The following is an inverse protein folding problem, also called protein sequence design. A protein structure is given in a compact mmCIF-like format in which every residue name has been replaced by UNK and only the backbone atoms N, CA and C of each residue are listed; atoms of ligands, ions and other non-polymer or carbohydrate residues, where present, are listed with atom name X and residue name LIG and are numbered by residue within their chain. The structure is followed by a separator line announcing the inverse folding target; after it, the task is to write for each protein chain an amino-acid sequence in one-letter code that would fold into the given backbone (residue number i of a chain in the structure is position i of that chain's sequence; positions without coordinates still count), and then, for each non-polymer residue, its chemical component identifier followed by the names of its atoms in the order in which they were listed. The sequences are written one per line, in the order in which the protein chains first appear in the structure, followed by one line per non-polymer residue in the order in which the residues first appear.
data_IF_278259404530
#
_entry.id   IF_278259404530
#
_cell.length_a   1.000
_cell.length_b   1.000
_cell.length_c   1.000
_cell.angle_alpha   90.00
_cell.angle_beta   90.00
_cell.angle_gamma   90.00
#
_symmetry.space_group_name_H-M   'P 1'
#
loop_
_entity.id
_entity.type
_entity.pdbx_description
1 polymer ?
#
# COMPACT_ATOMS: atom_id res chain seq x y z
N UNK A 1 -12.53 15.17 12.83
CA UNK A 1 -12.44 15.32 11.56
C UNK A 1 -10.79 15.54 11.64
N UNK A 2 -10.17 14.34 10.99
CA UNK A 2 -8.69 14.67 10.69
C UNK A 2 -8.68 15.45 9.23
N UNK A 3 -8.32 16.67 9.52
CA UNK A 3 -7.58 17.30 8.83
C UNK A 3 -6.65 16.92 7.85
N UNK A 4 -6.97 16.74 6.50
CA UNK A 4 -5.69 16.28 5.09
C UNK A 4 -5.42 17.77 4.83
N UNK A 5 -3.64 17.79 4.79
CA UNK A 5 -2.69 18.64 4.37
C UNK A 5 -2.24 18.31 3.13
N UNK A 6 -2.26 19.34 2.55
CA UNK A 6 -1.23 19.20 0.95
C UNK A 6 0.05 20.05 0.80
N UNK A 7 1.17 19.66 0.98
CA UNK A 7 1.84 20.51 0.76
C UNK A 7 3.08 20.39 -1.06
N UNK A 8 2.68 20.82 -1.43
CA UNK A 8 3.03 21.35 -2.50
C UNK A 8 4.78 21.36 -2.78
N UNK A 9 5.91 19.93 -3.53
CA UNK A 9 6.90 20.12 -3.81
C UNK A 9 7.17 20.05 -5.04
N UNK A 10 8.75 20.54 -5.49
CA UNK A 10 8.99 20.66 -6.77
C UNK A 10 8.65 19.66 -7.53
N UNK A 11 7.94 19.57 -8.89
CA UNK A 11 7.61 18.71 -10.15
C UNK A 11 8.81 17.56 -10.14
N UNK A 12 9.07 16.35 -10.15
CA UNK A 12 10.09 16.13 -10.56
C UNK A 12 9.73 14.52 -11.46
N UNK A 13 9.67 14.45 -12.99
CA UNK A 13 9.24 13.59 -13.76
C UNK A 13 9.80 11.59 -12.89
N UNK A 14 10.51 11.99 -12.72
CA UNK A 14 11.02 10.63 -11.77
C UNK A 14 10.87 10.29 -10.83
N UNK A 15 9.91 9.25 -10.29
CA UNK A 15 9.32 9.44 -8.74
C UNK A 15 10.61 8.74 -7.93
N UNK A 16 11.48 8.25 -8.46
CA UNK A 16 12.61 7.49 -7.53
C UNK A 16 13.62 8.23 -7.18
N UNK A 17 13.94 9.88 -7.79
CA UNK A 17 14.40 10.75 -6.78
C UNK A 17 13.81 11.12 -5.20
N UNK A 18 12.35 11.26 -5.47
CA UNK A 18 11.61 11.54 -4.08
C UNK A 18 11.68 10.34 -2.91
N UNK A 19 11.66 8.89 -3.74
CA UNK A 19 11.93 8.01 -3.30
C UNK A 19 13.10 7.88 -2.92
N UNK A 20 14.37 8.17 -3.00
CA UNK A 20 15.70 7.81 -2.56
C UNK A 20 15.33 8.23 -1.42
N UNK A 21 14.97 9.57 -0.57
CA UNK A 21 15.31 10.17 0.39
C UNK A 21 14.34 8.98 1.35
N UNK A 22 13.55 8.30 1.01
CA UNK A 22 12.64 7.66 2.23
C UNK A 22 12.85 6.04 1.70
N UNK A 23 13.98 5.17 0.90
CA UNK A 23 13.93 3.65 0.66
C UNK A 23 14.02 3.41 1.63
N UNK A 24 14.91 3.39 2.82
CA UNK A 24 15.44 2.71 3.92
C UNK A 24 14.53 2.91 5.23
N UNK A 25 13.44 3.41 5.03
CA UNK A 25 12.67 3.73 6.16
C UNK A 25 11.61 2.72 6.26
N UNK A 26 10.86 2.48 7.37
CA UNK A 26 10.23 1.05 7.55
C UNK A 26 8.89 1.20 6.59
N UNK A 27 8.64 0.14 5.71
CA UNK A 27 7.69 0.31 5.20
C UNK A 27 7.71 1.12 4.05
N UNK A 28 8.89 1.80 3.23
CA UNK A 28 8.43 2.14 2.05
C UNK A 28 8.08 1.42 0.86
N UNK A 29 7.18 2.30 0.52
CA UNK A 29 6.37 1.65 -0.58
C UNK A 29 6.78 3.09 -1.97
N UNK A 30 6.37 2.04 -2.73
CA UNK A 30 6.43 2.99 -3.93
C UNK A 30 5.62 2.22 -4.87
N UNK A 31 4.55 3.31 -5.93
CA UNK A 31 3.65 2.82 -6.95
C UNK A 31 4.07 3.65 -7.85
N UNK A 32 4.74 3.19 -8.74
CA UNK A 32 5.32 3.41 -10.13
C UNK A 32 4.62 3.96 -11.46
N UNK A 33 4.17 4.50 -11.72
CA UNK A 33 2.76 4.41 -12.71
C UNK A 33 3.46 4.20 -14.62
N UNK A 34 4.79 3.70 -14.40
CA UNK A 34 6.05 4.03 -15.69
C UNK A 34 5.67 4.97 -16.65
N UNK A 35 5.51 6.10 -16.11
CA UNK A 35 6.15 7.03 -17.02
C UNK A 35 7.65 7.27 -17.19
N UNK A 36 7.74 7.99 -18.82
CA UNK A 36 7.19 8.08 -19.93
C UNK A 36 6.41 7.13 -20.97
N UNK A 37 7.23 5.89 -20.65
CA UNK A 37 6.68 4.38 -21.22
C UNK A 37 5.26 4.37 -21.19
N UNK A 38 4.61 4.32 -19.96
CA UNK A 38 2.84 4.19 -19.81
C UNK A 38 1.94 5.22 -20.36
N UNK A 39 1.33 4.73 -21.34
CA UNK A 39 0.03 5.97 -21.42
C UNK A 39 -1.28 5.99 -20.40
N UNK A 40 -1.18 5.28 -19.58
CA UNK A 40 -2.62 5.31 -18.33
C UNK A 40 -2.24 5.88 -17.28
N UNK A 41 -0.73 5.88 -16.53
CA UNK A 41 -0.51 5.95 -15.27
C UNK A 41 -0.46 7.34 -15.45
N UNK A 42 -1.65 8.06 -14.58
CA UNK A 42 -1.42 9.41 -14.40
C UNK A 42 -0.68 9.74 -13.26
N UNK A 43 -0.59 9.15 -12.02
CA UNK A 43 0.11 9.16 -10.62
C UNK A 43 1.04 8.24 -9.99
N UNK A 44 2.30 9.05 -9.45
CA UNK A 44 3.09 7.94 -8.33
C UNK A 44 2.66 8.29 -7.29
N UNK A 45 2.89 7.24 -6.39
CA UNK A 45 2.66 6.76 -4.84
C UNK A 45 4.06 6.38 -4.35
N UNK A 46 4.11 6.95 -3.06
CA UNK A 46 5.08 6.66 -2.87
C UNK A 46 4.50 6.99 -0.68
N UNK A 47 4.92 6.55 0.26
CA UNK A 47 4.89 6.43 1.37
C UNK A 47 5.92 5.59 2.20
N UNK A 48 6.10 5.83 3.97
CA UNK A 48 6.97 5.41 4.72
C UNK A 48 6.09 5.61 6.47
N UNK A 49 6.74 4.41 7.04
CA UNK A 49 6.41 5.07 8.15
C UNK A 49 4.48 4.31 8.62
N UNK A 50 4.54 3.44 8.37
CA UNK A 50 3.31 2.99 8.26
C UNK A 50 2.77 2.84 9.92
N UNK A 51 1.78 3.37 10.44
CA UNK A 51 0.74 3.47 11.58
C UNK A 51 0.95 1.62 11.97
N UNK A 52 0.49 0.63 11.28
CA UNK A 52 0.57 -0.56 11.29
C UNK A 52 1.10 -1.48 10.32
N UNK A 53 1.65 -2.62 10.59
CA UNK A 53 2.12 -3.12 9.39
C UNK A 53 1.06 -4.50 9.11
N UNK A 54 0.60 -5.14 8.42
CA UNK A 54 -0.55 -6.35 8.55
C UNK A 54 0.02 -7.28 7.51
N UNK A 55 0.43 -8.79 8.03
CA UNK A 55 0.56 -9.61 7.63
C UNK A 55 -0.20 -11.26 7.65
N UNK A 56 -0.51 -11.70 6.82
CA UNK A 56 -1.70 -13.02 6.96
C UNK A 56 -1.06 -13.78 8.28
N UNK A 57 -1.68 -13.53 9.27
CA UNK A 57 -1.35 -14.94 10.40
C UNK A 57 -1.69 -16.70 10.14
N UNK A 58 -0.92 -17.54 10.99
CA UNK A 58 -0.47 -18.39 10.25
C UNK A 58 -2.44 -19.26 10.31
N UNK A 59 -2.82 -18.45 11.05
CA UNK A 59 -4.17 -19.43 11.21
C UNK A 59 -5.41 -18.75 10.86
N UNK A 60 -5.07 -17.74 10.05
CA UNK A 60 -5.96 -16.38 9.88
C UNK A 60 -6.79 -16.94 8.02
N UNK A 61 -7.90 -16.77 8.19
CA UNK A 61 -8.85 -17.14 6.84
C UNK A 61 -8.20 -15.57 6.08
N UNK A 62 -8.11 -16.03 4.52
CA UNK A 62 -8.33 -14.93 3.89
C UNK A 62 -9.13 -13.89 3.61
N UNK A 63 -10.49 -14.66 4.14
CA UNK A 63 -11.82 -13.28 4.35
C UNK A 63 -11.49 -12.57 5.26
N UNK A 64 -11.15 -13.08 6.61
CA UNK A 64 -10.94 -12.79 7.84
C UNK A 64 -9.35 -11.65 8.01
N UNK A 65 -8.68 -11.90 7.01
CA UNK A 65 -7.47 -11.28 6.83
C UNK A 65 -7.95 -9.54 6.24
N UNK A 66 -8.71 -10.15 4.92
CA UNK A 66 -9.16 -8.72 4.20
C UNK A 66 -9.98 -8.12 5.07
N UNK A 67 -11.09 -8.08 6.32
CA UNK A 67 -12.03 -7.92 6.65
C UNK A 67 -10.75 -7.15 7.85
N UNK A 68 -10.08 -7.44 8.43
CA UNK A 68 -8.93 -6.88 9.48
C UNK A 68 -8.23 -5.35 8.89
N UNK A 69 -7.73 -5.86 7.40
CA UNK A 69 -7.14 -5.01 6.56
C UNK A 69 -8.50 -3.63 6.81
N UNK A 70 -9.91 -3.99 6.53
CA UNK A 70 -11.09 -2.89 5.82
C UNK A 70 -11.29 -2.34 7.46
N UNK A 71 -11.17 -3.28 9.00
CA UNK A 71 -11.09 -2.45 10.06
C UNK A 71 -10.23 -1.34 10.37
N UNK A 72 -8.88 -2.16 9.73
CA UNK A 72 -7.46 -1.11 10.03
C UNK A 72 -8.05 -0.33 9.72
N UNK A 73 -8.14 -0.17 8.09
CA UNK A 73 -8.84 1.33 7.17
C UNK A 73 -9.63 2.21 7.94
N UNK A 74 -10.46 1.96 8.93
CA UNK A 74 -11.16 2.61 9.32
C UNK A 74 -11.01 3.48 10.50
N UNK A 75 -10.23 3.05 11.11
CA UNK A 75 -8.82 3.75 12.31
C UNK A 75 -8.49 5.23 11.62
N UNK A 76 -8.93 5.23 10.64
CA UNK A 76 -7.87 6.73 9.88
C UNK A 76 -9.01 7.06 9.42
N UNK A 77 -10.30 7.14 9.57
CA UNK A 77 -11.69 7.79 9.45
C UNK A 77 -11.68 8.11 8.18
N UNK A 78 -12.88 9.19 7.95
CA UNK A 78 -12.97 9.49 6.46
C UNK A 78 -12.29 10.99 6.44
N UNK A 79 -11.39 11.09 5.32
CA UNK A 79 -10.76 12.20 4.90
C UNK A 79 -11.17 13.34 3.87
N UNK A 80 -11.43 14.70 4.27
CA UNK A 80 -11.39 15.49 3.17
C UNK A 80 -10.46 16.27 2.78
N UNK A 81 -11.09 15.96 1.45
CA UNK A 81 -8.98 16.69 0.39
C UNK A 81 -9.79 18.26 0.70
N UNK A 82 -8.16 18.91 1.02
CA UNK A 82 -8.18 20.60 0.42
C UNK A 82 -8.47 20.68 -0.77
N UNK A 83 -9.88 21.40 -1.52
CA UNK A 83 -9.60 21.70 -2.89
C UNK A 83 -8.46 22.76 -3.07
N UNK A 84 -8.10 23.16 -4.40
CA UNK A 84 -8.79 22.34 -5.30
C UNK A 84 -7.95 20.92 -5.56
N UNK A 85 -7.37 20.15 -4.83
CA UNK A 85 -6.37 19.13 -5.29
C UNK A 85 -8.11 17.73 -5.90
N UNK A 86 -7.34 16.61 -6.46
CA UNK A 86 -7.97 15.62 -7.12
C UNK A 86 -6.74 14.36 -6.72
N UNK A 87 -6.71 14.05 -5.49
CA UNK A 87 -5.76 12.94 -5.35
C UNK A 87 -6.31 11.61 -5.45
N UNK A 88 -5.63 10.83 -5.75
CA UNK A 88 -6.45 9.47 -5.76
C UNK A 88 -6.11 8.76 -4.49
N UNK A 89 -4.93 9.05 -3.79
CA UNK A 89 -4.98 8.38 -2.43
C UNK A 89 -4.68 9.87 -1.70
N UNK A 90 -4.93 9.81 -0.24
CA UNK A 90 -4.94 10.24 1.17
C UNK A 90 -4.34 9.92 2.45
N UNK A 91 -4.28 8.69 1.96
CA UNK A 91 -3.50 7.87 3.32
C UNK A 91 -4.32 6.94 3.30
N UNK A 92 -4.21 5.68 3.58
CA UNK A 92 -4.88 4.25 3.90
C UNK A 92 -4.13 3.19 3.29
N UNK A 93 -3.92 2.02 3.01
CA UNK A 93 -3.47 0.71 2.54
C UNK A 93 -2.90 0.76 1.39
N UNK A 94 -1.89 0.46 1.79
CA UNK A 94 -0.46 -0.29 0.62
C UNK A 94 0.08 -1.33 0.92
N UNK A 95 0.30 -2.35 -0.52
CA UNK A 95 1.11 -3.72 -0.17
C UNK A 95 0.97 -4.44 -0.93
N UNK A 96 0.94 -5.54 -0.84
CA UNK A 96 0.70 -6.71 -1.94
C UNK A 96 0.51 -7.91 -1.40
N UNK A 97 -0.46 -8.61 -2.73
CA UNK A 97 -1.17 -9.73 -2.22
C UNK A 97 -0.46 -10.76 -3.35
N UNK A 98 0.48 -11.87 -2.53
CA UNK A 98 1.06 -12.62 -3.04
C UNK A 98 0.33 -13.77 -3.99
N UNK A 99 0.65 -14.50 -5.28
CA UNK A 99 -0.10 -15.29 -6.02
C UNK A 99 -0.70 -16.39 -4.75
N UNK A 100 0.12 -17.11 -3.77
CA UNK A 100 -0.34 -17.79 -2.84
C UNK A 100 -1.02 -17.62 -1.40
N UNK A 101 -1.35 -16.36 -1.66
CA UNK A 101 -2.40 -15.82 -1.08
C UNK A 101 -4.02 -16.08 -1.06
N UNK A 102 -3.67 -16.84 -2.66
CA UNK A 102 -4.91 -17.95 -2.93
C UNK A 102 -5.51 -18.63 -2.48
N UNK A 103 -4.39 -19.18 -1.90
CA UNK A 103 -4.83 -20.42 -0.60
C UNK A 103 -5.29 -20.11 1.09
N UNK A 104 -5.31 -19.01 0.89
CA UNK A 104 -6.68 -18.76 2.20
C UNK A 104 -7.53 -18.46 2.07
N UNK A 105 -8.16 -18.01 0.89
CA UNK A 105 -9.21 -18.05 -0.03
C UNK A 105 -9.78 -19.74 -0.27
N UNK A 106 -9.22 -20.04 -1.01
CA UNK A 106 -9.36 -21.30 -1.89
C UNK A 106 -8.91 -22.91 -1.31
N UNK A 107 -9.43 -23.84 -1.23
CA UNK A 107 -8.71 -25.22 -1.59
C UNK A 107 -8.43 -25.58 -2.18
N UNK A 108 -6.38 -25.35 -2.61
CA UNK A 108 -5.67 -25.69 -3.97
C UNK A 108 -5.09 -26.41 -3.21
N UNK A 109 -4.50 -27.76 -3.92
CA UNK A 109 -2.82 -28.78 -4.04
C UNK A 109 -1.95 -27.80 -3.67
N UNK A 110 -1.30 -28.12 -2.39
CA UNK A 110 0.60 -27.84 -2.12
C UNK A 110 1.31 -28.57 -2.74
N UNK A 111 1.90 -28.27 -4.26
CA UNK A 111 2.25 -28.77 -4.86
C UNK A 111 4.14 -27.96 -4.98
N UNK A 112 4.12 -27.01 -5.03
CA UNK A 112 5.21 -25.93 -4.88
C UNK A 112 6.08 -26.04 -4.17
N UNK A 113 7.05 -25.88 -3.46
CA UNK A 113 8.08 -25.60 -2.70
C UNK A 113 7.81 -23.72 -2.33
N UNK A 114 7.65 -23.71 -0.30
CA UNK A 114 8.20 -21.76 -0.43
C UNK A 114 9.84 -21.51 -0.32
N UNK A 115 9.93 -21.19 -1.47
CA UNK A 115 11.81 -20.73 -1.43
C UNK A 115 11.78 -19.33 -1.25
N UNK A 116 11.03 -18.37 -1.11
CA UNK A 116 11.04 -16.92 -1.23
C UNK A 116 10.82 -17.04 0.28
N UNK A 117 9.77 -17.37 0.69
CA UNK A 117 10.07 -17.46 2.59
C UNK A 117 9.62 -16.03 2.78
N UNK A 118 8.46 -15.50 1.68
CA UNK A 118 7.97 -14.41 1.96
C UNK A 118 6.45 -14.12 2.24
N UNK A 119 6.06 -13.34 2.80
CA UNK A 119 4.54 -13.46 3.75
C UNK A 119 3.53 -13.37 2.09
N UNK A 120 2.74 -14.52 2.47
CA UNK A 120 1.54 -14.23 1.42
C UNK A 120 1.16 -13.10 0.87
N UNK A 121 0.63 -11.88 2.44
CA UNK A 121 0.22 -10.64 1.80
C UNK A 121 0.72 -10.06 3.09
N UNK A 122 1.21 -8.56 2.73
CA UNK A 122 1.62 -7.49 3.61
C UNK A 122 1.01 -6.23 3.03
N UNK A 123 0.63 -5.32 4.05
CA UNK A 123 0.15 -4.42 4.19
C UNK A 123 0.77 -3.35 5.24
N UNK A 124 1.32 -1.84 4.61
CA UNK A 124 1.03 -1.18 5.67
C UNK A 124 -0.09 -0.43 5.15
N UNK A 125 -0.51 0.62 7.13
CA UNK A 125 -1.91 0.87 6.96
C UNK A 125 -0.58 2.88 7.22
N UNK A 126 -0.98 3.68 6.32
CA UNK A 126 -0.05 4.82 5.85
C UNK A 126 -1.14 6.07 6.10
N UNK A 127 -0.84 7.40 7.24
CA UNK A 127 -1.62 8.24 6.91
C UNK A 127 -1.07 9.29 6.23
N UNK A 128 -0.22 9.10 5.42
CA UNK A 128 0.68 10.24 4.72
C UNK A 128 0.59 9.56 3.09
N UNK A 129 1.25 9.91 1.99
CA UNK A 129 1.96 9.99 0.35
C UNK A 129 2.28 10.49 -0.19
#
# INVERSE_FOLDING_TARGET
MLTCSVHPLPYRANPAQYFAAIRHAPGAVLLDSGRPSADRGRYDLLSAWPLEQLTVAPDESGEDFLQRLRDNLTRLGEASLPAPYELPFAGGLIGYLSYDFGRHLERLPSQSRDDLQLPDARFGLYGWA
#
